data_IF_297102801477
#
_entry.id   IF_297102801477
#
_cell.length_a   1.000
_cell.length_b   1.000
_cell.length_c   1.000
_cell.angle_alpha   90.00
_cell.angle_beta   90.00
_cell.angle_gamma   90.00
#
_symmetry.space_group_name_H-M   'P 1'
#
loop_
_entity.id
_entity.type
_entity.pdbx_description
1 polymer ?
#
# COMPACT_ATOMS: atom_id res chain seq x y z
N UNK A 1 -18.53 4.98 7.92
CA UNK A 1 -17.55 5.27 6.44
C UNK A 1 -17.22 4.41 6.24
N UNK A 2 -16.49 3.95 5.01
CA UNK A 2 -16.50 2.31 4.88
C UNK A 2 -14.57 2.52 5.20
N UNK A 3 -13.47 1.42 5.38
CA UNK A 3 -12.49 1.95 6.24
C UNK A 3 -11.79 1.06 4.88
N UNK A 4 -10.23 2.34 4.79
CA UNK A 4 -9.85 2.71 3.57
C UNK A 4 -9.23 1.18 3.47
N UNK A 5 -8.89 0.28 2.60
CA UNK A 5 -8.34 -0.68 2.22
C UNK A 5 -6.64 -0.28 1.44
N UNK A 6 -6.14 -0.41 2.09
CA UNK A 6 -4.30 -0.47 1.59
C UNK A 6 -3.46 -1.27 1.07
N UNK A 7 -2.90 -1.56 0.08
CA UNK A 7 -1.99 -2.65 -0.19
C UNK A 7 -0.12 -1.96 -0.06
N UNK A 8 0.75 -2.41 0.51
CA UNK A 8 1.73 -2.37 0.97
C UNK A 8 2.59 -2.94 0.44
N UNK A 9 3.62 -2.50 -0.70
CA UNK A 9 5.05 -3.38 -1.54
C UNK A 9 5.91 -2.33 -1.53
N UNK A 10 7.06 -3.49 -1.43
CA UNK A 10 8.59 -2.86 -1.13
C UNK A 10 9.61 -4.10 -2.08
N UNK A 11 10.18 -3.60 -3.36
CA UNK A 11 11.15 -4.31 -3.51
C UNK A 11 11.84 -4.34 -1.92
N UNK A 12 12.95 -5.48 -2.23
CA UNK A 12 14.02 -5.63 -0.81
C UNK A 12 14.93 -4.79 -0.56
N UNK A 13 15.21 -3.26 -1.22
CA UNK A 13 16.06 -2.12 -1.02
C UNK A 13 15.12 -1.52 -0.55
N UNK A 14 14.16 -1.55 -0.84
CA UNK A 14 13.12 -0.54 -0.33
C UNK A 14 12.17 -0.55 1.06
N UNK A 15 12.43 -2.11 1.70
CA UNK A 15 11.70 -2.33 2.73
C UNK A 15 11.93 -1.48 3.91
N UNK A 16 13.19 -1.12 4.17
CA UNK A 16 13.68 -0.62 5.42
C UNK A 16 12.77 0.57 5.25
N UNK A 17 12.81 1.02 4.41
CA UNK A 17 11.63 2.97 4.09
C UNK A 17 10.59 2.48 4.03
N UNK A 18 9.74 1.03 3.60
CA UNK A 18 8.25 1.04 3.94
C UNK A 18 7.57 0.95 5.30
N UNK A 19 8.77 0.08 6.10
CA UNK A 19 8.80 -0.05 7.63
C UNK A 19 8.75 1.20 8.38
N UNK A 20 10.12 2.07 7.86
CA UNK A 20 9.69 3.72 8.79
C UNK A 20 8.67 4.31 8.17
N UNK A 21 7.95 4.35 7.21
CA UNK A 21 6.45 5.02 6.67
C UNK A 21 5.81 4.58 7.62
N UNK A 22 5.82 2.98 7.43
CA UNK A 22 4.69 2.96 8.65
C UNK A 22 4.60 3.03 10.07
N UNK A 23 5.60 2.97 10.62
CA UNK A 23 6.25 3.56 11.71
C UNK A 23 5.42 4.88 12.24
N UNK A 24 5.59 5.38 10.74
CA UNK A 24 5.39 7.15 11.03
C UNK A 24 4.12 7.85 10.82
N UNK A 25 3.18 6.72 9.57
CA UNK A 25 1.80 6.81 9.70
C UNK A 25 1.20 5.92 10.72
N UNK A 26 1.81 5.39 11.55
CA UNK A 26 1.44 4.07 12.24
C UNK A 26 -0.32 4.69 12.85
N UNK A 27 -0.58 5.84 13.19
CA UNK A 27 -1.86 5.99 13.74
C UNK A 27 -3.05 5.73 12.63
N UNK A 28 -2.82 6.53 11.92
CA UNK A 28 -3.25 6.60 10.50
C UNK A 28 -3.53 4.80 9.89
N UNK A 29 -2.79 4.00 9.31
CA UNK A 29 -2.59 2.63 9.03
C UNK A 29 -3.33 2.13 10.02
N UNK A 30 -3.18 2.10 11.22
CA UNK A 30 -3.74 1.17 12.12
C UNK A 30 -5.68 1.75 12.09
N UNK A 31 -5.87 2.49 11.14
CA UNK A 31 -7.58 2.85 11.14
C UNK A 31 -8.10 2.03 9.78
N UNK A 32 -7.07 1.79 9.05
CA UNK A 32 -7.41 0.46 7.76
C UNK A 32 -7.49 -0.46 7.53
N UNK A 33 -7.64 -1.01 6.45
CA UNK A 33 -7.72 -2.55 6.44
C UNK A 33 -6.01 -2.55 5.21
N UNK A 34 -5.54 -3.25 6.05
CA UNK A 34 -4.11 -3.52 5.13
C UNK A 34 -3.83 -4.92 4.80
N UNK A 35 -3.23 -5.09 3.73
CA UNK A 35 -2.72 -5.78 2.93
C UNK A 35 -0.99 -5.56 2.22
N UNK A 36 -0.38 -6.77 2.25
CA UNK A 36 1.13 -6.77 1.94
C UNK A 36 1.44 -8.05 1.48
N UNK A 37 2.65 -7.74 0.61
CA UNK A 37 3.44 -9.20 -0.07
C UNK A 37 3.98 -9.66 0.62
N UNK A 38 4.21 -11.01 1.23
CA UNK A 38 4.44 -11.86 2.20
C UNK A 38 5.88 -11.12 2.49
N UNK A 39 7.14 -10.94 2.46
CA UNK A 39 8.00 -10.18 3.53
C UNK A 39 8.06 -9.09 3.69
N UNK A 40 7.41 -7.79 2.98
CA UNK A 40 6.68 -6.64 3.45
C UNK A 40 5.82 -6.68 4.65
N UNK A 41 4.81 -7.29 4.49
CA UNK A 41 3.58 -7.45 5.50
C UNK A 41 4.49 -8.21 6.73
N UNK A 42 5.45 -9.48 6.75
CA UNK A 42 5.85 -9.74 7.90
C UNK A 42 6.92 -8.65 8.35
N UNK A 43 7.25 -7.88 7.78
CA UNK A 43 8.33 -6.74 8.39
C UNK A 43 7.04 -5.54 9.03
N UNK A 44 6.08 -5.52 8.56
CA UNK A 44 5.19 -4.41 8.90
C UNK A 44 4.76 -4.73 10.09
N UNK A 45 3.99 -6.14 10.19
CA UNK A 45 3.59 -6.18 11.22
C UNK A 45 4.51 -6.49 12.52
N UNK A 46 5.87 -7.11 12.36
CA UNK A 46 6.92 -7.43 13.56
C UNK A 46 7.51 -6.13 13.96
N UNK A 47 7.66 -5.15 13.07
CA UNK A 47 8.70 -3.80 13.37
C UNK A 47 7.62 -2.59 13.64
N UNK A 48 6.55 -2.24 13.01
CA UNK A 48 5.38 -1.34 13.46
C UNK A 48 3.87 -1.78 14.10
N UNK A 49 4.10 -2.98 14.24
CA UNK A 49 2.81 -3.14 15.29
C UNK A 49 1.68 -2.96 14.73
N UNK A 50 1.37 -3.19 13.60
CA UNK A 50 0.24 -2.83 12.23
C UNK A 50 -0.68 -4.59 12.30
N UNK A 51 -1.55 -4.58 12.04
CA UNK A 51 -2.50 -5.82 11.49
C UNK A 51 -2.23 -5.62 10.08
N UNK A 52 -1.71 -6.55 9.51
CA UNK A 52 -1.21 -6.77 7.62
C UNK A 52 -1.62 -8.36 7.61
N UNK A 53 -2.45 -8.10 6.32
CA UNK A 53 -3.09 -9.60 5.90
C UNK A 53 -1.76 -9.37 4.96
N UNK A 54 -1.06 -11.23 5.90
CA UNK A 54 0.14 -11.24 4.36
C UNK A 54 -0.36 -12.29 3.07
N UNK A 55 -0.16 -11.73 1.68
CA UNK A 55 -0.17 -12.50 0.31
C UNK A 55 0.87 -12.85 0.46
N UNK A 56 0.81 -13.80 -0.42
CA UNK A 56 2.72 -14.07 -1.46
C UNK A 56 3.46 -13.37 -1.33
N UNK A 57 4.48 -13.63 -1.87
CA UNK A 57 5.93 -12.57 -2.41
C UNK A 57 5.74 -12.33 -3.59
N UNK A 58 5.76 -11.26 -4.05
CA UNK A 58 5.57 -10.77 -5.63
C UNK A 58 6.58 -11.61 -6.59
N UNK A 59 7.50 -12.46 -6.13
CA UNK A 59 7.86 -13.34 -7.28
C UNK A 59 6.84 -14.67 -7.49
N UNK A 60 5.93 -15.14 -6.47
CA UNK A 60 5.29 -15.98 -6.20
C UNK A 60 3.92 -15.47 -6.29
N UNK A 61 3.41 -14.49 -7.43
CA UNK A 61 2.24 -14.32 -7.35
C UNK A 61 1.69 -12.96 -6.45
N UNK A 62 2.23 -12.56 -5.79
CA UNK A 62 1.76 -11.68 -4.26
C UNK A 62 1.48 -10.43 -5.89
N UNK A 63 2.02 -9.87 -6.29
CA UNK A 63 1.19 -8.72 -7.09
C UNK A 63 0.22 -8.96 -7.86
N UNK A 64 -0.04 -9.79 -8.22
CA UNK A 64 -1.01 -10.62 -8.99
C UNK A 64 -2.63 -10.30 -8.41
N UNK A 65 -1.95 -11.11 -6.96
CA UNK A 65 -3.29 -11.34 -5.95
C UNK A 65 -3.63 -9.80 -5.41
N UNK A 66 -2.88 -9.04 -5.15
CA UNK A 66 -3.24 -7.11 -5.00
C UNK A 66 -3.79 -7.17 -6.38
N UNK A 67 -3.34 -7.08 -7.76
CA UNK A 67 -4.52 -6.89 -9.07
C UNK A 67 -5.78 -6.96 -8.97
N UNK A 68 -5.80 -8.49 -8.42
CA UNK A 68 -6.78 -9.08 -8.50
C UNK A 68 -8.19 -8.42 -7.70
N UNK A 69 -7.75 -8.04 -6.58
CA UNK A 69 -8.46 -7.17 -5.64
C UNK A 69 -8.75 -5.84 -5.74
N UNK A 70 -7.77 -5.17 -6.21
CA UNK A 70 -8.14 -3.63 -7.26
C UNK A 70 -8.91 -3.98 -7.84
N UNK A 71 -9.23 -4.69 -9.13
CA UNK A 71 -10.03 -5.03 -10.27
C UNK A 71 -11.31 -5.27 -9.56
N UNK A 72 -11.30 -5.90 -8.90
CA UNK A 72 -12.58 -6.36 -7.27
C UNK A 72 -12.95 -5.27 -6.90
N UNK A 73 -12.07 -4.06 -6.90
CA UNK A 73 -12.92 -2.95 -5.92
C UNK A 73 -12.45 -2.90 -4.24
N UNK A 74 -11.77 -3.50 -4.11
CA UNK A 74 -11.30 -4.35 -3.09
C UNK A 74 -10.26 -3.69 -2.39
N UNK A 75 -9.59 -2.91 -3.05
CA UNK A 75 -8.00 -1.82 -2.74
C UNK A 75 -8.51 -0.22 -3.00
N UNK A 76 -8.37 0.52 -2.29
CA UNK A 76 -8.46 2.00 -2.40
C UNK A 76 -7.17 2.70 -2.59
N UNK A 77 -6.29 2.27 -2.12
CA UNK A 77 -4.68 3.00 -2.16
C UNK A 77 -3.64 1.60 -2.32
N UNK A 78 -2.70 1.88 -3.03
CA UNK A 78 -1.74 1.20 -3.55
C UNK A 78 -0.24 1.88 -3.19
N UNK A 79 0.51 1.36 -2.27
CA UNK A 79 2.28 1.73 -1.66
C UNK A 79 2.63 0.84 -2.37
N UNK A 80 3.62 1.40 -3.39
CA UNK A 80 4.81 0.00 -4.17
C UNK A 80 5.78 1.04 -4.20
N UNK A 81 6.77 0.25 -3.09
CA UNK A 81 7.93 0.67 -2.97
C UNK A 81 8.75 0.25 -4.00
N UNK A 82 9.17 0.93 -5.32
CA UNK A 82 9.88 0.00 -6.01
C UNK A 82 11.41 1.08 -6.21
N UNK A 83 12.21 -0.16 -6.39
CA UNK A 83 13.71 0.01 -6.38
C UNK A 83 13.94 -0.34 -7.91
N UNK A 84 14.36 1.45 -8.61
CA UNK A 84 14.94 1.61 -9.48
C UNK A 84 16.02 1.22 -10.32
N UNK A 85 17.06 0.65 -9.71
CA UNK A 85 18.28 0.74 -9.75
C UNK A 85 18.58 -0.89 -9.67
N UNK A 86 17.56 -1.73 -9.29
CA UNK A 86 17.93 -3.35 -9.79
C UNK A 86 16.74 -4.03 -10.70
N UNK A 87 17.21 -4.76 -11.53
CA UNK A 87 16.28 -5.50 -12.29
C UNK A 87 15.31 -6.82 -11.72
N UNK A 88 13.80 -6.75 -12.02
CA UNK A 88 13.19 -7.24 -10.91
C UNK A 88 12.77 -8.72 -12.05
N UNK A 89 12.98 -10.15 -11.03
CA UNK A 89 13.08 -11.91 -12.03
C UNK A 89 11.23 -11.39 -12.32
N UNK A 90 10.38 -10.35 -11.67
CA UNK A 90 8.57 -9.99 -12.08
C UNK A 90 8.52 -8.61 -12.61
N UNK A 91 9.28 -8.24 -13.57
CA UNK A 91 8.43 -6.99 -13.77
C UNK A 91 7.83 -7.14 -14.72
N UNK A 92 7.31 -8.17 -15.48
CA UNK A 92 5.57 -7.96 -15.56
C UNK A 92 5.07 -8.17 -15.32
N UNK A 93 4.89 -8.59 -13.57
CA UNK A 93 3.67 -8.29 -13.15
C UNK A 93 3.52 -7.18 -12.09
N UNK A 94 4.81 -6.47 -11.77
CA UNK A 94 4.99 -5.09 -11.30
C UNK A 94 4.01 -3.96 -12.52
N UNK A 95 4.47 -4.16 -13.77
CA UNK A 95 3.87 -3.47 -15.13
C UNK A 95 2.16 -3.99 -14.55
N UNK A 96 1.47 -4.82 -14.79
CA UNK A 96 0.21 -5.15 -14.52
C UNK A 96 -0.42 -4.96 -13.63
N UNK A 97 0.36 -4.42 -12.32
CA UNK A 97 -0.10 -4.11 -11.40
C UNK A 97 -0.40 -2.60 -11.37
N UNK A 98 0.68 -1.94 -12.06
CA UNK A 98 0.55 -0.05 -11.92
C UNK A 98 -0.31 -0.08 -13.21
N UNK A 99 -0.57 -0.76 -14.01
CA UNK A 99 -1.36 -0.72 -15.34
C UNK A 99 -2.87 -0.58 -14.47
N UNK A 100 -3.18 -1.82 -13.65
CA UNK A 100 -4.40 -1.83 -13.17
C UNK A 100 -4.61 -0.87 -12.09
N UNK A 101 -4.03 -0.20 -11.73
CA UNK A 101 -4.53 1.18 -10.84
C UNK A 101 -4.80 2.18 -11.82
N UNK A 102 -3.75 2.73 -12.95
CA UNK A 102 -4.17 3.60 -13.90
C UNK A 102 -5.27 3.16 -14.67
N UNK A 103 -6.29 1.74 -14.99
CA UNK A 103 -7.49 1.41 -15.30
C UNK A 103 -8.66 1.42 -14.27
N UNK A 104 -8.39 1.05 -12.91
CA UNK A 104 -9.94 1.87 -12.08
C UNK A 104 -9.25 2.43 -11.53
N UNK A 105 -8.27 3.76 -11.82
CA UNK A 105 -8.25 5.15 -10.98
C UNK A 105 -7.66 5.02 -9.58
N UNK A 106 -6.78 4.36 -9.24
CA UNK A 106 -7.00 3.96 -7.89
C UNK A 106 -5.11 4.83 -7.47
N UNK A 107 -5.28 5.90 -6.67
CA UNK A 107 -4.30 6.05 -6.45
C UNK A 107 -3.38 4.88 -5.75
N UNK A 108 -1.83 4.88 -7.00
CA UNK A 108 -0.50 4.66 -6.91
C UNK A 108 0.48 5.19 -6.36
N UNK A 109 1.26 5.29 -5.35
CA UNK A 109 2.56 5.41 -5.41
C UNK A 109 3.53 4.51 -5.30
N UNK A 110 4.33 4.73 -6.22
CA UNK A 110 5.96 4.29 -6.92
C UNK A 110 7.26 4.26 -6.15
N UNK A 111 7.29 5.84 -5.02
CA UNK A 111 8.17 6.18 -4.87
C UNK A 111 7.83 6.63 -3.68
N UNK A 112 8.66 7.10 -2.34
CA UNK A 112 8.47 7.50 -0.87
C UNK A 112 7.65 8.91 -0.70
N UNK A 113 8.07 9.45 -1.44
CA UNK A 113 7.34 11.25 -1.51
C UNK A 113 6.37 11.22 -2.27
N UNK A 114 6.13 10.17 -3.26
CA UNK A 114 4.52 9.88 -3.13
C UNK A 114 3.68 9.43 -2.17
N UNK A 115 4.13 8.21 -1.58
CA UNK A 115 3.80 7.44 -0.63
C UNK A 115 3.31 8.50 0.64
N UNK A 116 4.27 9.07 1.05
CA UNK A 116 3.81 10.24 1.93
C UNK A 116 2.48 11.57 1.85
N UNK A 117 2.52 12.05 0.38
CA UNK A 117 1.52 12.87 0.10
C UNK A 117 0.10 11.98 -0.30
N UNK A 118 0.24 10.80 -0.47
CA UNK A 118 -1.38 10.20 -0.60
C UNK A 118 -1.19 10.08 0.73
N UNK A 119 -1.05 9.22 2.28
CA UNK A 119 -1.09 8.87 3.27
C UNK A 119 -1.52 10.00 4.02
N UNK A 120 -0.91 11.77 3.79
CA UNK A 120 -0.97 12.83 4.51
C UNK A 120 -2.16 13.02 4.26
N UNK A 121 -2.65 13.00 3.11
CA UNK A 121 -3.83 13.31 1.82
C UNK A 121 -4.93 12.82 2.60
N UNK A 122 -4.76 11.18 3.14
CA UNK A 122 -5.67 10.46 3.69
C UNK A 122 -6.25 10.77 5.00
N UNK A 123 -4.69 11.22 5.36
CA UNK A 123 -4.86 11.39 7.36
C UNK A 123 -5.74 12.76 7.09
N UNK A 124 -5.98 13.65 6.37
CA UNK A 124 -6.57 14.98 6.25
C UNK A 124 -8.23 14.53 5.35
N UNK A 125 -8.43 13.48 5.10
CA UNK A 125 -9.91 13.40 4.63
C UNK A 125 -10.62 12.66 5.58
N UNK A 126 -9.91 11.67 6.40
CA UNK A 126 -10.20 10.71 7.09
C UNK A 126 -10.61 12.15 8.57
N UNK A 127 -9.85 13.30 9.08
CA UNK A 127 -10.08 14.15 9.74
C UNK A 127 -11.21 14.74 9.04
N UNK A 128 -11.51 15.09 8.04
CA UNK A 128 -12.61 16.47 7.88
C UNK A 128 -13.91 15.79 8.11
N UNK A 129 -13.80 14.06 7.77
CA UNK A 129 -14.96 13.01 7.97
C UNK A 129 -15.57 12.75 8.97
N UNK A 130 -15.33 12.76 10.22
CA UNK A 130 -14.86 12.73 11.40
C UNK A 130 -15.96 13.90 12.18
N UNK A 131 -15.44 15.07 11.54
CA UNK A 131 -15.92 16.31 11.62
C UNK A 131 -17.87 16.70 11.38
N UNK A 132 -18.76 16.85 12.15
CA UNK A 132 -20.02 16.56 12.00
C UNK A 132 -20.45 18.16 10.92
N UNK A 133 -21.08 18.31 10.00
CA UNK A 133 -21.04 19.28 9.12
C UNK A 133 -21.73 20.66 10.56
N UNK A 134 -21.35 21.44 10.12
CA UNK A 134 -22.15 22.73 10.99
C UNK A 134 -23.43 23.08 10.47
N UNK A 135 -24.27 23.47 11.85
CA UNK A 135 -25.68 23.52 11.74
C UNK A 135 -26.30 24.49 10.67
#
# INVERSE_FOLDING_TARGET
MNMPRIALIAHDHRKDIIVALAREFRPLLAQCRLCATGTTGGRIAAEASLDVERLLCGPMGGDLQIGARLAMGEIDIVIFLRDPMTPQPHEPDINALVRACDVHDVPCATNESTARLLLRQLATDLQRAAIPPLP
#
